data_IF_861726202498
#
_entry.id   IF_861726202498
#
_cell.length_a   1.000
_cell.length_b   1.000
_cell.length_c   1.000
_cell.angle_alpha   90.00
_cell.angle_beta   90.00
_cell.angle_gamma   90.00
#
_symmetry.space_group_name_H-M   'P 1'
#
loop_
_entity.id
_entity.type
_entity.pdbx_description
1 polymer ?
#
# COMPACT_ATOMS: atom_id res chain seq x y z
N UNK A 1 -60.60 -0.15 21.84
CA UNK A 1 -60.18 -0.58 20.63
C UNK A 1 -58.59 -0.34 20.38
N UNK A 2 -57.84 -1.24 20.78
CA UNK A 2 -56.00 -1.04 20.83
C UNK A 2 -55.76 -1.53 19.25
N UNK A 3 -54.92 -0.65 18.94
CA UNK A 3 -54.26 -0.52 17.63
C UNK A 3 -52.94 -1.88 17.54
N UNK A 4 -53.19 -2.32 16.44
CA UNK A 4 -52.19 -3.54 16.25
C UNK A 4 -50.63 -2.80 16.35
N UNK A 5 -49.83 -3.77 16.98
CA UNK A 5 -48.63 -3.33 16.89
C UNK A 5 -48.02 -3.97 15.83
N UNK A 6 -47.15 -2.59 14.97
CA UNK A 6 -46.27 -3.25 13.66
C UNK A 6 -45.27 -3.66 14.02
N UNK A 7 -45.53 -5.17 14.50
CA UNK A 7 -44.27 -6.19 14.18
C UNK A 7 -44.30 -7.14 13.66
N UNK A 8 -44.38 -7.00 12.50
CA UNK A 8 -44.05 -7.43 11.23
C UNK A 8 -43.21 -7.65 9.73
N UNK A 9 -42.13 -8.30 10.01
CA UNK A 9 -41.42 -8.25 8.32
C UNK A 9 -40.49 -7.02 8.62
N UNK A 10 -39.29 -7.63 9.48
CA UNK A 10 -37.93 -7.65 9.18
C UNK A 10 -37.24 -9.22 9.28
N UNK A 11 -36.97 -9.56 7.99
CA UNK A 11 -36.24 -10.58 8.83
C UNK A 11 -35.09 -10.30 8.99
N UNK A 12 -34.55 -10.44 10.11
CA UNK A 12 -33.12 -10.36 10.93
C UNK A 12 -32.48 -11.89 9.97
N UNK A 13 -31.76 -10.87 9.06
CA UNK A 13 -30.64 -11.06 8.42
C UNK A 13 -29.35 -11.62 9.56
N UNK A 14 -29.23 -13.13 9.98
CA UNK A 14 -28.30 -13.00 11.04
C UNK A 14 -26.79 -12.51 10.52
N UNK A 15 -26.65 -11.50 11.79
CA UNK A 15 -25.41 -11.00 11.16
C UNK A 15 -24.29 -11.86 11.03
N UNK A 16 -23.54 -11.62 10.42
CA UNK A 16 -22.41 -13.33 10.23
C UNK A 16 -21.74 -12.63 11.08
N UNK A 17 -21.03 -13.17 11.96
CA UNK A 17 -19.65 -12.59 13.18
C UNK A 17 -18.58 -13.06 12.44
N UNK A 18 -18.01 -11.81 12.09
CA UNK A 18 -16.54 -11.95 11.39
C UNK A 18 -15.15 -12.40 12.02
N UNK A 19 -14.04 -12.88 11.58
CA UNK A 19 -12.93 -12.39 12.11
C UNK A 19 -12.19 -12.30 11.41
N UNK A 20 -11.23 -11.59 11.29
CA UNK A 20 -10.45 -10.44 10.35
C UNK A 20 -9.23 -10.68 10.55
N UNK A 21 -8.30 -11.33 9.34
CA UNK A 21 -6.97 -11.61 9.44
C UNK A 21 -6.10 -10.89 8.27
N UNK A 22 -4.91 -9.64 9.16
CA UNK A 22 -4.54 -8.65 8.61
C UNK A 22 -3.62 -8.75 7.66
N UNK A 23 -3.12 -8.72 6.51
CA UNK A 23 -1.89 -8.38 5.60
C UNK A 23 -1.12 -7.15 6.08
N UNK A 24 -0.08 -6.75 5.45
CA UNK A 24 0.39 -5.49 4.93
C UNK A 24 0.91 -4.48 6.66
N UNK A 25 1.57 -3.82 6.07
CA UNK A 25 2.15 -3.08 7.30
C UNK A 25 2.08 -1.36 6.59
N UNK A 26 1.11 -1.04 5.92
CA UNK A 26 0.88 0.12 5.69
C UNK A 26 -0.25 1.42 6.51
N UNK A 27 -0.40 2.66 6.22
CA UNK A 27 -1.50 3.57 6.89
C UNK A 27 -3.08 2.83 6.34
N UNK A 28 -2.96 1.92 5.47
CA UNK A 28 -4.83 1.65 5.03
C UNK A 28 -4.81 0.03 6.31
N UNK A 29 -3.51 -0.61 6.46
CA UNK A 29 -3.99 -1.61 7.79
C UNK A 29 -4.05 -1.17 9.18
N UNK A 30 -3.10 0.31 9.09
CA UNK A 30 -3.22 0.65 10.55
C UNK A 30 -4.53 1.34 10.74
N UNK A 31 -5.19 2.11 9.52
CA UNK A 31 -6.36 2.56 9.83
C UNK A 31 -7.88 1.21 9.68
N UNK A 32 -7.72 -0.05 8.99
CA UNK A 32 -8.23 -1.17 9.30
C UNK A 32 -8.54 -1.46 10.43
N UNK A 33 -7.81 -1.89 11.37
CA UNK A 33 -7.33 -2.41 12.70
C UNK A 33 -8.11 -1.67 13.22
N UNK A 34 -7.69 -0.18 13.27
CA UNK A 34 -8.52 0.95 14.41
C UNK A 34 -10.05 0.63 14.14
N UNK A 35 -10.44 0.77 12.87
CA UNK A 35 -11.92 0.21 13.03
C UNK A 35 -12.71 -1.03 13.61
N UNK A 36 -11.57 -1.97 13.23
CA UNK A 36 -12.18 -3.42 13.91
C UNK A 36 -12.29 -3.40 15.47
N UNK A 37 -11.26 -2.42 16.31
CA UNK A 37 -11.00 -2.45 17.41
C UNK A 37 -12.13 -1.47 17.98
N UNK A 38 -12.44 -0.27 17.22
CA UNK A 38 -13.61 0.93 17.53
C UNK A 38 -14.76 0.31 17.73
N UNK A 39 -15.13 -0.99 16.72
CA UNK A 39 -16.27 -1.74 16.76
C UNK A 39 -16.45 -3.15 17.42
N UNK A 40 -15.22 -3.46 17.75
CA UNK A 40 -15.38 -4.47 19.09
C UNK A 40 -15.22 -5.95 17.75
N UNK A 41 -14.78 -6.26 16.76
CA UNK A 41 -14.90 -6.85 16.08
C UNK A 41 -13.57 -7.55 16.38
N UNK A 42 -13.22 -8.88 16.51
CA UNK A 42 -11.87 -9.68 16.68
C UNK A 42 -10.80 -9.73 15.18
N UNK A 43 -9.85 -9.30 15.32
CA UNK A 43 -8.91 -9.92 14.39
C UNK A 43 -7.58 -10.22 14.57
N UNK A 44 -6.88 -10.88 14.15
CA UNK A 44 -5.26 -11.50 14.25
C UNK A 44 -4.67 -10.31 12.99
N UNK A 45 -3.28 -9.78 13.81
CA UNK A 45 -2.48 -9.28 13.24
C UNK A 45 -1.27 -9.23 13.74
N UNK A 46 -0.33 -9.96 12.67
CA UNK A 46 1.24 -10.66 12.66
C UNK A 46 1.94 -9.29 12.49
N UNK A 47 1.48 -8.23 11.98
CA UNK A 47 2.43 -7.24 10.99
C UNK A 47 3.28 -7.46 10.19
N UNK A 48 2.51 -8.54 9.31
CA UNK A 48 3.11 -8.93 7.97
C UNK A 48 3.18 -8.10 7.37
N UNK A 49 4.43 -8.01 6.24
CA UNK A 49 4.93 -7.24 5.06
C UNK A 49 4.09 -7.78 3.82
N UNK A 50 4.61 -6.88 2.92
CA UNK A 50 4.22 -7.34 1.21
C UNK A 50 4.20 -8.43 1.03
N UNK A 51 3.43 -8.89 0.60
CA UNK A 51 3.17 -10.69 0.39
C UNK A 51 3.19 -11.44 1.23
N UNK A 52 2.25 -10.52 2.23
CA UNK A 52 1.64 -11.66 3.08
C UNK A 52 0.83 -13.12 2.80
N UNK A 53 0.92 -14.04 3.70
CA UNK A 53 0.08 -15.35 3.07
C UNK A 53 -1.02 -15.88 4.06
N UNK A 54 -2.25 -16.14 3.72
CA UNK A 54 -2.93 -16.65 4.67
C UNK A 54 -2.57 -17.72 5.50
N UNK A 55 -1.54 -18.76 5.10
CA UNK A 55 -0.71 -19.77 5.72
C UNK A 55 -0.21 -19.46 7.03
N UNK A 56 0.13 -18.04 7.22
CA UNK A 56 0.64 -17.40 7.94
C UNK A 56 -0.59 -17.36 9.65
N UNK A 57 -1.50 -17.48 9.07
CA UNK A 57 -2.87 -17.65 10.43
C UNK A 57 -3.16 -18.83 10.48
N UNK A 58 -2.31 -20.27 10.12
CA UNK A 58 -3.10 -21.52 10.33
C UNK A 58 -3.42 -21.30 11.04
N UNK A 59 -3.24 -21.47 12.27
CA UNK A 59 -3.51 -21.89 13.88
C UNK A 59 -4.82 -20.95 14.24
N UNK A 60 -5.02 -19.76 14.11
CA UNK A 60 -6.00 -18.83 13.83
C UNK A 60 -7.16 -19.01 13.58
N UNK A 61 -7.15 -19.18 12.16
CA UNK A 61 -8.07 -19.52 10.64
C UNK A 61 -8.43 -20.83 11.74
N UNK A 62 -8.15 -21.88 11.99
CA UNK A 62 -8.51 -23.00 12.61
C UNK A 62 -9.61 -22.59 13.93
N UNK A 63 -8.95 -22.10 14.70
CA UNK A 63 -10.05 -21.31 16.06
C UNK A 63 -11.15 -20.61 15.81
N UNK A 64 -11.04 -19.71 14.90
CA UNK A 64 -12.14 -18.78 14.17
C UNK A 64 -13.29 -19.97 13.81
N UNK A 65 -12.73 -20.34 13.08
CA UNK A 65 -14.12 -21.57 12.33
C UNK A 65 -14.39 -22.62 13.51
N UNK A 66 -13.54 -22.87 14.66
CA UNK A 66 -14.51 -23.73 15.42
C UNK A 66 -15.28 -22.25 16.38
N UNK A 67 -14.65 -21.35 16.60
CA UNK A 67 -15.50 -20.18 17.07
C UNK A 67 -16.93 -20.20 16.34
N UNK A 68 -17.19 -20.57 15.04
CA UNK A 68 -17.82 -20.18 14.07
C UNK A 68 -18.39 -18.54 13.76
N UNK A 69 -16.80 -18.21 14.15
CA UNK A 69 -16.65 -16.53 12.98
C UNK A 69 -16.23 -17.14 11.89
N UNK A 70 -16.72 -16.31 10.78
CA UNK A 70 -16.93 -16.04 9.63
C UNK A 70 -15.45 -15.64 8.77
N UNK A 71 -13.86 -16.11 8.52
CA UNK A 71 -13.11 -15.99 8.22
C UNK A 71 -12.94 -14.34 6.99
N UNK A 72 -12.52 -13.58 7.28
CA UNK A 72 -12.34 -12.37 6.60
C UNK A 72 -10.62 -12.31 6.45
N UNK A 73 -9.96 -12.43 4.87
CA UNK A 73 -8.69 -12.24 4.83
C UNK A 73 -8.39 -10.75 4.14
N UNK A 74 -7.43 -9.95 4.31
CA UNK A 74 -7.12 -8.50 4.19
C UNK A 74 -5.97 -8.63 3.45
N UNK A 75 -5.25 -8.59 1.96
CA UNK A 75 -4.88 -8.59 1.81
C UNK A 75 -3.45 -9.46 1.43
N UNK A 76 -4.15 -10.73 2.15
CA UNK A 76 -3.63 -12.15 1.93
C UNK A 76 -3.36 -13.11 0.99
N UNK A 77 -2.77 -13.43 -0.12
CA UNK A 77 -2.42 -14.72 -0.77
C UNK A 77 -2.72 -15.71 -0.30
N UNK A 78 -3.49 -16.38 -1.10
CA UNK A 78 -4.22 -17.65 -0.82
C UNK A 78 -3.31 -18.93 -1.19
N UNK A 79 -2.88 -19.09 0.20
CA UNK A 79 -1.49 -20.33 -0.20
C UNK A 79 -2.47 -21.73 0.32
N UNK A 80 -3.74 -21.49 0.85
CA UNK A 80 -3.61 -22.69 1.57
C UNK A 80 -5.18 -22.66 1.42
N UNK A 81 -5.92 -22.50 -0.04
CA UNK A 81 -7.72 -22.27 -0.19
C UNK A 81 -8.12 -22.15 0.64
N UNK A 82 -8.46 -21.34 1.56
CA UNK A 82 -9.66 -20.86 2.23
C UNK A 82 -10.89 -20.72 1.72
N UNK A 83 -12.09 -21.10 2.79
CA UNK A 83 -13.22 -20.66 2.60
C UNK A 83 -13.52 -19.50 3.64
N UNK A 84 -14.03 -18.31 3.15
CA UNK A 84 -14.12 -16.96 3.80
C UNK A 84 -13.90 -15.73 2.64
N UNK A 85 -13.76 -14.59 3.06
CA UNK A 85 -14.33 -13.29 2.22
C UNK A 85 -12.77 -12.68 1.92
N UNK A 86 -12.58 -11.94 0.68
CA UNK A 86 -10.70 -11.58 0.44
C UNK A 86 -11.42 -10.13 0.28
N UNK A 87 -10.45 -9.87 1.05
CA UNK A 87 -10.66 -7.76 1.08
C UNK A 87 -9.24 -7.89 0.35
N UNK A 88 -9.54 -7.17 -0.86
CA UNK A 88 -7.72 -6.90 -1.68
C UNK A 88 -8.50 -6.14 -3.21
N UNK A 89 -7.44 -5.50 -3.55
CA UNK A 89 -7.27 -4.53 -4.97
C UNK A 89 -6.57 -4.50 -5.30
N UNK A 90 -5.14 -5.43 -5.08
CA UNK A 90 -3.86 -5.21 -5.73
C UNK A 90 -3.79 -6.52 -7.06
N UNK A 91 -2.88 -6.53 -7.84
CA UNK A 91 -2.84 -7.45 -8.59
C UNK A 91 -3.75 -7.48 -9.76
N UNK A 92 -4.57 -8.48 -10.20
CA UNK A 92 -5.53 -8.99 -10.83
C UNK A 92 -6.70 -8.42 -10.32
N UNK A 93 -6.59 -7.62 -9.20
CA UNK A 93 -7.73 -6.87 -8.56
C UNK A 93 -7.66 -5.67 -8.67
N UNK A 94 -6.67 -4.88 -9.16
CA UNK A 94 -6.17 -4.21 -9.40
C UNK A 94 -7.19 -2.96 -10.21
N UNK A 95 -8.42 -1.99 -9.57
CA UNK A 95 -8.90 -1.25 -10.06
C UNK A 95 -10.67 -1.07 -8.82
N UNK A 96 -10.01 -2.49 -8.17
CA UNK A 96 -11.35 -2.52 -7.37
C UNK A 96 -11.34 -1.70 -6.26
N UNK A 97 -12.45 -1.06 -5.14
CA UNK A 97 -12.31 -0.22 -4.07
C UNK A 97 -10.91 -1.23 -3.19
N UNK A 98 -10.17 0.17 -2.52
CA UNK A 98 -9.63 0.06 -1.49
C UNK A 98 -10.09 -0.97 -0.47
N UNK A 99 -8.80 -1.56 0.01
CA UNK A 99 -9.02 -2.57 1.20
C UNK A 99 -9.98 -2.13 2.38
N UNK A 100 -9.36 -0.90 2.86
CA UNK A 100 -10.75 0.01 3.76
C UNK A 100 -12.26 0.16 3.50
N UNK A 101 -12.33 0.37 2.33
CA UNK A 101 -13.93 0.61 1.78
C UNK A 101 -14.18 -0.38 1.52
N UNK A 102 -13.54 -1.45 1.18
CA UNK A 102 -14.51 -2.81 1.27
C UNK A 102 -14.64 -3.16 2.73
N UNK A 103 -13.91 -3.21 3.85
CA UNK A 103 -13.90 -3.57 5.23
C UNK A 103 -15.35 -2.90 5.58
N UNK A 104 -15.35 -1.13 5.37
CA UNK A 104 -16.26 -0.66 5.99
C UNK A 104 -17.46 -0.98 5.44
N UNK A 105 -17.87 -1.39 4.30
CA UNK A 105 -18.95 -2.27 3.60
C UNK A 105 -19.31 -3.44 3.80
N UNK A 106 -18.44 -3.99 4.12
CA UNK A 106 -18.59 -5.45 5.00
C UNK A 106 -19.30 -4.95 6.27
N UNK A 107 -18.61 -4.00 7.16
CA UNK A 107 -19.40 -4.02 8.33
C UNK A 107 -20.87 -3.40 8.15
N UNK A 108 -21.00 -2.93 7.36
CA UNK A 108 -22.59 -2.15 6.84
C UNK A 108 -22.00 -0.34 7.72
N UNK A 109 -21.23 0.41 7.54
CA UNK A 109 -20.50 1.40 7.93
C UNK A 109 -20.06 2.27 6.22
N UNK A 110 -21.48 2.26 6.11
CA UNK A 110 -21.48 3.24 4.41
C UNK A 110 -21.00 4.57 4.35
N UNK A 111 -20.19 5.19 5.47
CA UNK A 111 -19.91 6.10 5.60
C UNK A 111 -18.34 6.72 5.87
N UNK A 112 -17.29 6.58 4.79
CA UNK A 112 -16.18 6.77 5.11
C UNK A 112 -15.89 8.03 5.71
N UNK A 113 -14.98 8.53 6.32
CA UNK A 113 -14.41 9.89 6.98
C UNK A 113 -13.44 10.14 5.94
N UNK A 114 -13.64 11.78 5.68
CA UNK A 114 -12.40 12.06 4.61
C UNK A 114 -10.70 11.22 4.66
N UNK A 115 -10.68 11.14 5.82
CA UNK A 115 -9.69 10.43 6.24
C UNK A 115 -9.14 8.76 5.62
N UNK A 116 -10.33 8.42 5.89
CA UNK A 116 -10.65 7.11 5.40
C UNK A 116 -10.35 7.06 3.73
N UNK A 117 -10.81 8.01 2.82
CA UNK A 117 -11.12 7.75 1.85
C UNK A 117 -9.91 8.44 1.39
N UNK A 118 -9.21 9.12 2.14
CA UNK A 118 -7.84 9.86 1.62
C UNK A 118 -6.56 8.45 1.66
N UNK A 119 -6.98 7.94 2.91
CA UNK A 119 -6.09 6.59 3.50
C UNK A 119 -6.37 5.54 2.10
N UNK A 120 -7.51 5.38 2.02
CA UNK A 120 -8.50 3.99 0.52
C UNK A 120 -7.25 4.81 -0.51
N UNK A 121 -7.56 5.97 -1.22
CA UNK A 121 -6.85 6.48 -2.28
C UNK A 121 -5.73 6.28 -2.12
N UNK A 122 -4.68 7.14 -1.64
CA UNK A 122 -2.74 6.81 -1.24
C UNK A 122 -2.80 4.94 -1.62
N UNK A 123 -3.69 4.00 -0.44
CA UNK A 123 -3.20 3.02 -1.14
C UNK A 123 -3.33 2.20 -3.01
N UNK A 124 -4.42 2.41 -2.95
CA UNK A 124 -4.99 2.19 -4.70
C UNK A 124 -4.19 2.98 -5.44
N UNK A 125 -3.60 4.18 -5.61
CA UNK A 125 -3.15 4.96 -6.10
C UNK A 125 -1.96 6.17 -5.93
N UNK A 126 -2.04 6.74 -4.95
CA UNK A 126 -0.49 7.23 -4.05
C UNK A 126 -0.93 8.53 -4.31
N UNK A 127 0.03 9.88 -4.51
CA UNK A 127 -0.33 11.03 -4.77
C UNK A 127 -1.06 11.51 -5.49
N UNK A 128 -1.33 10.98 -6.72
CA UNK A 128 -2.51 11.13 -8.05
C UNK A 128 -3.88 10.83 -7.75
N UNK A 129 -3.99 9.38 -6.84
CA UNK A 129 -5.28 9.45 -7.11
C UNK A 129 -6.03 10.21 -5.05
N UNK A 130 -5.14 10.68 -4.64
CA UNK A 130 -5.59 11.45 -3.44
C UNK A 130 -5.58 12.80 -3.80
N UNK A 131 -4.99 13.31 -4.97
CA UNK A 131 -5.05 14.93 -5.61
C UNK A 131 -6.77 14.61 -6.41
N UNK A 132 -6.83 13.32 -7.51
CA UNK A 132 -7.72 12.93 -7.85
C UNK A 132 -9.06 13.30 -6.70
N UNK A 133 -9.53 12.71 -5.83
CA UNK A 133 -10.30 13.03 -4.54
C UNK A 133 -10.61 14.05 -3.92
N UNK A 134 -9.53 15.88 -4.73
CA UNK A 134 -9.63 16.74 -4.12
C UNK A 134 -8.64 17.01 -3.10
N UNK A 135 -7.77 15.89 -2.68
CA UNK A 135 -6.39 16.30 -1.43
C UNK A 135 -6.13 17.38 -1.62
N UNK A 136 -6.14 18.60 -0.64
CA UNK A 136 -5.04 19.26 0.18
C UNK A 136 -3.35 19.08 -0.08
N UNK A 137 -2.34 20.02 -0.35
CA UNK A 137 -1.18 19.61 0.27
C UNK A 137 -0.96 19.51 1.42
N UNK A 138 -1.73 19.48 2.80
CA UNK A 138 -1.27 19.17 3.87
C UNK A 138 -2.04 17.37 4.53
N UNK A 139 -2.82 17.33 3.73
CA UNK A 139 -3.87 16.17 3.72
C UNK A 139 -3.05 14.82 3.01
N UNK A 140 -2.17 15.28 2.10
CA UNK A 140 -1.51 14.57 1.24
C UNK A 140 -0.16 14.36 2.21
N UNK A 141 0.51 15.22 2.60
CA UNK A 141 1.82 15.55 3.58
C UNK A 141 1.19 14.38 4.91
N UNK A 142 0.19 14.98 5.35
CA UNK A 142 -0.57 13.88 6.89
C UNK A 142 -0.59 12.16 6.65
N UNK A 143 -1.17 12.16 5.34
CA UNK A 143 -1.43 10.64 4.71
C UNK A 143 -0.09 10.32 4.34
N UNK A 144 0.86 10.47 3.43
CA UNK A 144 1.76 10.10 3.12
C UNK A 144 3.17 10.09 4.50
N UNK A 145 2.75 10.73 5.47
CA UNK A 145 3.35 10.79 6.45
C UNK A 145 3.30 9.50 7.87
N UNK A 146 1.66 9.27 7.91
CA UNK A 146 1.05 7.93 8.22
C UNK A 146 1.98 6.85 7.57
N UNK A 147 1.72 6.66 6.28
CA UNK A 147 1.93 5.97 5.69
C UNK A 147 3.09 4.97 5.87
N UNK A 148 4.16 6.13 5.59
CA UNK A 148 5.83 5.82 6.05
C UNK A 148 5.92 5.68 7.35
N UNK A 149 5.29 6.03 8.27
CA UNK A 149 5.69 5.64 9.62
C UNK A 149 4.88 3.87 10.19
N UNK A 150 3.78 3.94 9.33
CA UNK A 150 3.55 2.63 9.53
C UNK A 150 4.10 1.61 8.64
N UNK A 151 5.02 1.70 8.03
CA UNK A 151 6.27 1.05 7.30
C UNK A 151 7.61 1.05 7.74
N UNK A 152 7.17 1.76 9.26
CA UNK A 152 8.55 1.37 9.63
C UNK A 152 9.61 2.52 9.29
N UNK A 153 9.40 3.43 8.72
CA UNK A 153 10.75 4.91 8.45
C UNK A 153 10.71 5.72 9.39
N UNK A 154 11.96 5.67 9.91
CA UNK A 154 12.01 6.74 11.20
C UNK A 154 12.40 8.04 11.18
N UNK A 155 12.33 8.78 12.11
CA UNK A 155 13.07 10.24 11.97
C UNK A 155 14.03 10.84 11.27
N UNK A 156 14.88 9.64 11.45
CA UNK A 156 16.29 9.69 10.94
C UNK A 156 16.62 9.19 9.52
N UNK A 157 15.74 8.55 8.98
CA UNK A 157 15.52 8.10 7.84
C UNK A 157 14.71 9.08 7.09
N UNK A 158 14.23 10.08 7.70
CA UNK A 158 13.21 11.27 7.39
C UNK A 158 14.26 12.55 6.85
N UNK A 159 15.15 12.27 8.07
CA UNK A 159 16.18 13.94 8.16
C UNK A 159 17.03 13.25 7.08
N UNK A 160 17.63 11.73 6.73
CA UNK A 160 18.78 11.32 6.24
C UNK A 160 18.03 12.12 4.56
N UNK A 161 17.02 11.89 3.93
CA UNK A 161 16.38 11.95 2.82
C UNK A 161 15.64 13.25 2.32
N UNK A 162 15.90 14.13 3.52
CA UNK A 162 15.91 15.93 2.99
C UNK A 162 17.51 16.49 3.04
N UNK A 163 18.07 15.86 3.62
CA UNK A 163 19.67 16.19 3.27
C UNK A 163 20.19 15.29 2.08
N UNK A 164 19.74 14.09 1.29
CA UNK A 164 19.88 13.59 0.38
C UNK A 164 19.39 14.22 -0.62
N UNK A 165 18.08 14.78 -0.59
CA UNK A 165 17.52 15.90 -1.56
C UNK A 165 17.74 17.42 -1.67
N UNK A 166 18.27 17.27 -0.56
CA UNK A 166 19.39 19.20 -0.80
C UNK A 166 21.03 18.98 -1.84
N UNK A 167 21.53 17.82 -2.08
CA UNK A 167 22.31 17.58 -2.25
C UNK A 167 22.24 16.21 -4.14
N UNK A 168 20.76 16.37 -3.93
CA UNK A 168 20.93 15.62 -5.25
C UNK A 168 21.49 16.12 -6.93
N UNK A 169 21.71 15.24 -7.70
CA UNK A 169 22.82 15.58 -8.89
C UNK A 169 21.65 15.57 -10.25
N UNK A 170 21.79 16.42 -11.03
CA UNK A 170 21.01 16.14 -12.31
C UNK A 170 21.63 15.82 -13.23
N UNK A 171 21.45 15.29 -14.42
CA UNK A 171 22.15 14.90 -15.87
C UNK A 171 21.01 15.14 -16.58
N UNK A 172 21.29 16.03 -17.65
CA UNK A 172 19.95 15.58 -18.58
C UNK A 172 18.40 15.57 -17.89
N UNK A 173 17.89 14.29 -18.08
CA UNK A 173 16.45 14.34 -17.65
C UNK A 173 16.32 13.50 -16.14
N UNK A 174 17.69 13.12 -16.30
CA UNK A 174 17.92 12.45 -14.70
C UNK A 174 18.21 12.94 -13.40
N UNK A 175 16.78 12.88 -12.51
CA UNK A 175 17.84 13.68 -10.98
C UNK A 175 18.55 11.98 -10.60
N UNK A 176 19.18 12.08 -9.36
CA UNK A 176 19.91 10.91 -8.89
C UNK A 176 20.21 11.34 -7.85
N UNK A 177 19.92 10.08 -6.44
CA UNK A 177 19.61 10.96 -5.22
C UNK A 177 20.42 9.92 -4.48
N UNK A 178 21.66 10.68 -3.52
CA UNK A 178 22.58 9.44 -2.80
C UNK A 178 21.76 9.04 -1.41
N UNK A 179 21.52 7.95 -1.44
CA UNK A 179 21.00 7.48 -0.32
C UNK A 179 21.29 6.79 0.88
N UNK A 180 21.79 6.68 2.21
CA UNK A 180 21.83 5.84 3.17
C UNK A 180 21.52 4.40 3.55
N UNK A 181 20.25 4.92 2.99
CA UNK A 181 19.01 3.66 3.36
C UNK A 181 17.85 3.29 1.91
N UNK A 182 17.37 2.24 1.97
CA UNK A 182 16.37 1.49 0.68
C UNK A 182 15.13 2.74 0.72
N UNK A 183 14.82 3.22 2.30
CA UNK A 183 13.04 3.49 2.12
C UNK A 183 13.08 5.09 1.14
N UNK A 184 12.95 4.78 -0.45
CA UNK A 184 13.35 5.66 -1.04
C UNK A 184 11.13 6.40 -1.31
N UNK A 185 10.68 6.30 -0.09
CA UNK A 185 9.38 6.85 -0.17
C UNK A 185 9.45 8.35 0.58
N UNK A 186 10.54 8.22 1.39
CA UNK A 186 11.16 9.81 1.60
C UNK A 186 11.30 10.77 0.97
N UNK A 187 12.00 9.89 -0.09
CA UNK A 187 12.50 10.91 -1.73
C UNK A 187 11.06 11.33 -2.33
N UNK A 188 10.42 9.83 -2.43
CA UNK A 188 9.41 10.09 -3.82
C UNK A 188 8.54 10.97 -3.48
N UNK A 189 8.25 11.02 -2.40
CA UNK A 189 7.08 11.62 -2.14
C UNK A 189 7.29 13.39 -2.01
N UNK A 190 8.83 13.61 -1.37
CA UNK A 190 8.92 15.34 -1.67
C UNK A 190 9.10 15.46 -3.13
N UNK A 191 9.68 14.71 -3.59
CA UNK A 191 9.75 15.34 -5.45
C UNK A 191 9.12 14.83 -5.92
N UNK A 192 7.53 14.40 -5.75
CA UNK A 192 6.57 14.37 -6.79
C UNK A 192 6.52 14.94 -7.21
N UNK A 193 5.84 15.06 -8.64
CA UNK A 193 5.97 15.73 -9.62
C UNK A 193 6.67 17.15 -10.05
N UNK A 194 8.26 16.86 -9.60
CA UNK A 194 9.35 18.00 -9.76
C UNK A 194 10.72 16.85 -9.81
N UNK A 195 10.18 16.13 -10.74
CA UNK A 195 10.94 15.76 -11.60
C UNK A 195 11.04 14.60 -12.60
N UNK A 196 11.70 14.58 -13.72
CA UNK A 196 11.27 13.93 -15.19
C UNK A 196 11.31 12.01 -14.87
N UNK A 197 13.02 12.29 -14.65
CA UNK A 197 13.16 10.79 -14.00
C UNK A 197 14.10 10.46 -12.83
N UNK A 198 13.66 9.41 -11.92
CA UNK A 198 14.63 9.97 -10.89
C UNK A 198 15.27 8.60 -10.55
N UNK A 199 16.72 8.36 -10.29
CA UNK A 199 17.56 7.07 -9.47
C UNK A 199 17.85 7.54 -7.96
N UNK A 200 17.23 6.42 -7.40
CA UNK A 200 17.73 6.28 -5.55
C UNK A 200 19.34 5.41 -5.63
N UNK A 201 20.14 5.88 -5.56
CA UNK A 201 21.35 5.11 -4.99
C UNK A 201 21.47 4.62 -3.40
N UNK A 202 21.06 3.59 -2.72
CA UNK A 202 21.39 3.44 -1.39
C UNK A 202 22.55 2.40 -1.40
N UNK A 203 23.21 3.28 0.09
CA UNK A 203 24.01 2.77 0.32
C UNK A 203 24.06 1.42 0.80
N UNK A 204 23.03 0.61 0.85
CA UNK A 204 23.11 -0.97 0.81
C UNK A 204 22.76 -1.67 -0.26
N UNK A 205 23.19 -0.69 -1.24
CA UNK A 205 23.66 -1.11 -2.76
C UNK A 205 21.83 -1.76 -3.71
N UNK A 206 20.74 -0.97 -2.88
CA UNK A 206 19.66 -0.87 -3.54
C UNK A 206 19.77 0.24 -4.38
N UNK A 207 19.05 0.39 -5.82
CA UNK A 207 18.78 0.93 -6.25
C UNK A 207 17.14 0.69 -6.84
N UNK A 208 16.85 2.37 -6.59
CA UNK A 208 15.26 2.56 -7.37
C UNK A 208 15.54 3.73 -8.45
N UNK A 209 14.60 3.28 -9.69
CA UNK A 209 14.44 4.53 -10.70
C UNK A 209 13.11 4.51 -10.72
N UNK A 210 12.70 5.88 -11.27
CA UNK A 210 10.87 6.31 -11.51
C UNK A 210 11.31 7.24 -12.34
N UNK A 211 10.67 6.65 -13.53
CA UNK A 211 10.32 7.18 -14.24
C UNK A 211 9.78 6.46 -15.75
N UNK A 212 10.35 6.65 -16.99
CA UNK A 212 9.70 6.16 -18.19
C UNK A 212 9.96 4.27 -18.32
N UNK A 213 8.83 3.93 -18.55
CA UNK A 213 8.21 2.73 -18.23
C UNK A 213 8.59 1.53 -19.21
N UNK A 214 9.18 1.70 -20.44
CA UNK A 214 10.19 0.96 -21.22
C UNK A 214 11.75 0.89 -20.88
N UNK A 215 12.01 2.11 -20.33
CA UNK A 215 13.48 2.03 -19.27
C UNK A 215 13.27 0.73 -18.09
N UNK A 216 12.31 1.06 -17.67
CA UNK A 216 11.48 0.14 -16.30
C UNK A 216 11.89 -1.39 -17.05
N UNK A 217 11.62 -2.11 -17.79
CA UNK A 217 11.42 -3.13 -18.57
C UNK A 217 13.30 -3.52 -18.80
N UNK A 218 13.64 -2.61 -19.49
CA UNK A 218 15.31 -2.65 -19.85
C UNK A 218 15.79 -2.59 -19.04
N UNK A 219 15.47 -2.33 -17.70
CA UNK A 219 16.27 -2.33 -16.28
C UNK A 219 16.50 -3.56 -15.69
N UNK A 220 15.35 -4.06 -16.00
CA UNK A 220 14.96 -5.70 -15.18
C UNK A 220 15.66 -6.26 -16.21
N UNK A 221 15.39 -6.75 -17.74
CA UNK A 221 16.41 -7.67 -18.24
C UNK A 221 17.73 -7.66 -17.87
N UNK A 222 18.14 -6.36 -17.99
CA UNK A 222 20.00 -6.06 -17.28
C UNK A 222 19.97 -6.19 -16.78
N UNK A 223 19.51 -5.87 -15.01
CA UNK A 223 20.11 -5.93 -13.82
C UNK A 223 19.40 -6.66 -13.01
N UNK A 224 18.14 -7.27 -13.81
CA UNK A 224 17.48 -8.20 -12.67
C UNK A 224 16.62 -6.71 -11.90
N UNK A 225 16.10 -7.96 -10.69
CA UNK A 225 15.45 -7.13 -9.50
C UNK A 225 13.79 -6.91 -9.81
N UNK A 226 13.02 -6.16 -9.36
CA UNK A 226 11.31 -5.93 -9.60
C UNK A 226 11.25 -4.52 -10.51
N UNK A 227 9.97 -4.70 -11.07
CA UNK A 227 9.18 -3.66 -11.11
C UNK A 227 8.19 -3.32 -11.56
N UNK A 228 7.13 -2.38 -11.88
CA UNK A 228 5.50 -2.15 -11.30
C UNK A 228 5.73 -0.87 -12.14
N UNK A 229 4.35 -0.54 -11.85
CA UNK A 229 3.59 0.90 -11.92
C UNK A 229 2.72 0.46 -12.97
N UNK A 230 1.44 1.65 -13.23
CA UNK A 230 0.52 1.60 -14.76
C UNK A 230 1.00 1.75 -15.66
N UNK A 231 2.91 2.35 -15.80
CA UNK A 231 3.24 2.97 -17.15
C UNK A 231 4.01 1.85 -17.76
N UNK A 232 4.16 0.15 -16.91
CA UNK A 232 5.24 -0.51 -17.21
C UNK A 232 5.55 -1.11 -18.65
N UNK A 233 6.28 -0.64 -19.39
CA UNK A 233 6.78 -1.18 -20.42
C UNK A 233 6.08 0.18 -21.71
N UNK A 234 5.67 0.89 -20.92
CA UNK A 234 5.16 1.98 -22.48
C UNK A 234 6.06 3.00 -22.33
N UNK A 235 6.24 3.86 -23.27
CA UNK A 235 7.45 4.98 -23.35
C UNK A 235 6.35 6.18 -22.72
N UNK A 236 7.04 7.01 -22.02
CA UNK A 236 6.15 8.94 -21.59
C UNK A 236 5.72 8.18 -20.47
N UNK A 237 4.95 7.01 -20.36
CA UNK A 237 4.26 6.65 -18.54
C UNK A 237 5.11 6.42 -17.46
N UNK A 238 4.73 6.57 -16.27
CA UNK A 238 5.38 6.37 -15.49
C UNK A 238 5.70 5.18 -14.82
N UNK A 239 6.65 4.55 -14.55
CA UNK A 239 6.71 3.24 -13.76
C UNK A 239 8.06 3.55 -12.77
N UNK A 240 8.52 1.94 -12.11
CA UNK A 240 9.28 1.85 -11.54
C UNK A 240 10.12 0.59 -11.81
N UNK A 241 11.28 0.66 -11.16
CA UNK A 241 12.46 -0.84 -11.38
C UNK A 241 12.76 -0.20 -10.26
N UNK A 242 13.36 -1.68 -9.21
CA UNK A 242 14.45 -1.53 -7.82
C UNK A 242 15.40 -3.15 -8.24
N UNK A 243 16.39 -2.68 -7.54
CA UNK A 243 17.34 -3.99 -7.70
C UNK A 243 18.21 -3.88 -6.85
N UNK A 244 19.48 -4.32 -7.20
CA UNK A 244 20.62 -4.75 -5.94
C UNK A 244 21.76 -4.69 -7.29
N UNK A 245 21.95 -4.19 -8.23
CA UNK A 245 22.60 -4.35 -9.31
C UNK A 245 24.55 -3.40 -8.69
N UNK A 246 25.53 -4.10 -9.06
CA UNK A 246 26.64 -3.49 -8.89
C UNK A 246 26.73 -1.81 -9.46
N UNK A 247 26.48 -1.40 -8.41
CA UNK A 247 26.16 0.39 -8.86
C UNK A 247 27.55 1.29 -9.45
N UNK A 248 28.74 0.82 -10.07
CA UNK A 248 29.60 0.77 -10.60
C UNK A 248 29.45 0.69 -12.07
N UNK A 249 28.83 -1.05 -12.17
CA UNK A 249 28.16 -1.09 -13.67
C UNK A 249 27.01 -0.33 -14.17
N UNK A 250 26.26 -0.17 -13.52
CA UNK A 250 24.96 0.37 -13.85
C UNK A 250 25.41 1.38 -13.92
N UNK A 251 25.65 2.52 -13.28
CA UNK A 251 26.24 4.23 -13.53
C UNK A 251 26.92 4.03 -15.04
N UNK A 252 27.80 3.35 -15.33
CA UNK A 252 28.32 3.04 -16.63
C UNK A 252 27.89 3.19 -17.65
N UNK A 253 26.86 1.92 -17.39
CA UNK A 253 26.05 1.44 -18.11
C UNK A 253 24.94 1.28 -19.12
N UNK A 254 24.24 2.31 -17.86
CA UNK A 254 22.36 2.97 -18.19
C UNK A 254 23.06 4.56 -18.25
N UNK A 255 23.96 4.78 -17.50
CA UNK A 255 24.22 6.57 -17.90
C UNK A 255 25.22 7.00 -18.63
N UNK A 256 25.95 6.36 -19.24
CA UNK A 256 27.02 6.53 -19.51
C UNK A 256 26.98 5.69 -20.92
#
# INVERSE_FOLDING_TARGET
MSAPTNEKYLGRRKMKKYYFFLGGSDAEMVEIKKILSENNIPFSDKNLGWGAKASAYAEEIISAKKGKLFPVFVELENDINYDGTIVDHHGSRAGEQPSIIQVLNLLGLIKPTRWQKLIGANDAGYIPAMVAIGATEEEIKKVRLADRTAQGITPEQEREAERAIAAYEVSGRLTIVHMAHSKCATVTDRLFGKYDQLLILSSDGEVNFFGDGALCVELKEKFQGWNGGSGLGKKGENAYWGGYPRIESFVKQALG
#
